data_IF_542043643169
#
_entry.id   IF_542043643169
#
_cell.length_a   1.000
_cell.length_b   1.000
_cell.length_c   1.000
_cell.angle_alpha   90.00
_cell.angle_beta   90.00
_cell.angle_gamma   90.00
#
_symmetry.space_group_name_H-M   'P 1'
#
loop_
_entity.id
_entity.type
_entity.pdbx_description
1 polymer ?
#
# COMPACT_ATOMS: atom_id res chain seq x y z
N UNK A 1 -43.33 5.40 6.42
CA UNK A 1 -42.59 4.46 5.83
C UNK A 1 -40.93 4.63 6.39
N UNK A 2 -40.30 3.86 6.77
CA UNK A 2 -38.89 4.09 7.48
C UNK A 2 -38.22 3.73 5.84
N UNK A 3 -37.13 4.23 5.50
CA UNK A 3 -36.10 4.56 4.57
C UNK A 3 -35.74 3.17 5.21
N UNK A 4 -35.24 1.81 4.18
CA UNK A 4 -34.60 1.18 4.21
C UNK A 4 -33.35 1.44 4.70
N UNK A 5 -32.27 0.90 6.08
CA UNK A 5 -31.23 1.25 6.29
C UNK A 5 -30.12 0.86 5.01
N UNK A 6 -29.63 2.19 4.38
CA UNK A 6 -28.83 1.75 3.74
C UNK A 6 -27.49 1.94 4.19
N UNK A 7 -26.28 0.46 3.58
CA UNK A 7 -25.36 0.01 4.62
C UNK A 7 -24.43 -0.25 3.60
N UNK A 8 -22.73 0.10 4.17
CA UNK A 8 -22.26 0.49 3.18
C UNK A 8 -21.55 -0.70 2.97
N UNK A 9 -21.11 -1.53 1.80
CA UNK A 9 -20.56 -2.76 1.66
C UNK A 9 -19.00 -2.36 1.62
N UNK A 10 -18.17 -2.84 2.31
CA UNK A 10 -16.95 -2.84 2.35
C UNK A 10 -16.03 -3.59 1.43
N UNK A 11 -14.89 -3.37 0.91
CA UNK A 11 -14.44 -4.68 -0.11
C UNK A 11 -13.34 -4.98 0.96
N UNK A 12 -12.93 -6.25 0.77
CA UNK A 12 -12.12 -7.64 0.89
C UNK A 12 -10.51 -7.14 0.07
N UNK A 13 -9.56 -7.40 0.52
CA UNK A 13 -8.50 -7.39 -0.75
C UNK A 13 -8.65 -8.38 -1.49
N UNK A 14 -9.20 -9.40 -1.39
CA UNK A 14 -9.27 -10.49 -2.61
C UNK A 14 -10.51 -10.42 -3.80
N UNK A 15 -11.60 -8.91 -3.24
CA UNK A 15 -12.02 -8.48 -4.34
C UNK A 15 -11.90 -7.36 -4.65
N UNK A 16 -10.95 -6.64 -4.12
CA UNK A 16 -9.59 -5.63 -4.55
C UNK A 16 -8.79 -5.75 -6.08
N UNK A 17 -8.08 -6.96 -5.02
CA UNK A 17 -7.18 -7.68 -6.33
C UNK A 17 -7.81 -8.21 -7.85
N UNK A 18 -9.07 -8.88 -7.44
CA UNK A 18 -9.98 -9.38 -8.85
C UNK A 18 -10.27 -8.42 -9.28
N UNK A 19 -10.68 -6.99 -8.79
CA UNK A 19 -11.00 -5.81 -9.52
C UNK A 19 -9.52 -5.11 -10.13
N UNK A 20 -8.92 -5.17 -9.79
CA UNK A 20 -7.23 -4.82 -10.30
C UNK A 20 -6.63 -5.93 -11.76
N UNK A 21 -6.97 -7.16 -11.31
CA UNK A 21 -6.85 -8.28 -12.35
C UNK A 21 -7.79 -8.09 -13.57
N UNK A 22 -9.11 -7.79 -13.20
CA UNK A 22 -10.25 -7.33 -14.21
C UNK A 22 -10.06 -6.16 -15.04
N UNK A 23 -8.83 -5.29 -14.76
CA UNK A 23 -8.65 -3.73 -14.89
C UNK A 23 -10.08 -3.21 -14.70
N UNK A 24 -10.96 -3.29 -13.49
CA UNK A 24 -12.03 -2.17 -13.71
C UNK A 24 -11.30 -0.77 -12.76
N UNK A 25 -10.08 -1.17 -11.79
CA UNK A 25 -9.30 -0.39 -11.72
C UNK A 25 -8.01 -0.19 -12.62
N UNK A 26 -8.17 1.45 -13.51
CA UNK A 26 -7.44 1.72 -14.18
C UNK A 26 -5.72 1.34 -14.01
N UNK A 27 -4.75 1.39 -14.97
CA UNK A 27 -3.41 1.65 -14.41
C UNK A 27 -3.03 2.65 -14.26
N UNK A 28 -3.07 3.74 -14.50
CA UNK A 28 -3.47 4.83 -14.44
C UNK A 28 -3.76 5.61 -12.50
N UNK A 29 -4.89 4.62 -12.39
CA UNK A 29 -5.73 5.04 -11.33
C UNK A 29 -5.36 4.26 -10.16
N UNK A 30 -4.02 5.62 -9.40
CA UNK A 30 -3.56 5.56 -8.53
C UNK A 30 -4.46 5.32 -7.05
N UNK A 31 -4.83 4.11 -6.56
CA UNK A 31 -6.00 3.67 -5.63
C UNK A 31 -5.05 2.55 -4.40
N UNK A 32 -5.55 3.06 -3.35
CA UNK A 32 -5.15 1.85 -2.43
C UNK A 32 -6.69 1.51 -1.54
N UNK A 33 -6.15 0.18 -1.13
CA UNK A 33 -7.24 -0.17 0.19
C UNK A 33 -7.59 0.04 1.24
N UNK A 34 -7.94 0.89 2.10
CA UNK A 34 -7.84 1.22 3.64
C UNK A 34 -9.15 0.77 4.39
N UNK A 35 -9.07 -0.26 5.29
CA UNK A 35 -9.93 -0.69 5.93
C UNK A 35 -11.99 -0.77 5.10
N UNK A 36 -11.37 -1.47 4.06
CA UNK A 36 -12.57 -1.86 2.84
C UNK A 36 -13.00 -0.80 2.38
N UNK A 37 -12.14 0.58 2.10
CA UNK A 37 -12.26 1.70 1.40
C UNK A 37 -11.53 2.10 0.29
N UNK A 38 -11.99 1.99 -0.78
CA UNK A 38 -10.56 2.50 -2.68
C UNK A 38 -10.99 4.03 -2.59
N UNK A 39 -9.61 4.02 -1.86
CA UNK A 39 -8.95 5.72 -1.88
C UNK A 39 -8.41 6.17 -3.18
N UNK A 40 -8.05 7.29 -3.18
CA UNK A 40 -7.37 7.93 -4.65
C UNK A 40 -5.97 8.28 -3.73
N UNK A 41 -4.96 7.86 -4.19
CA UNK A 41 -3.57 9.00 -4.15
C UNK A 41 -3.38 10.38 -4.67
N UNK A 42 -3.10 10.92 -4.14
CA UNK A 42 -2.71 12.40 -4.36
C UNK A 42 -1.46 12.29 -5.64
N UNK A 43 -1.38 13.10 -6.64
CA UNK A 43 -0.65 13.54 -6.77
C UNK A 43 1.39 14.21 -6.26
N UNK A 44 2.39 13.55 -6.51
CA UNK A 44 3.15 14.07 -5.67
C UNK A 44 4.12 15.01 -6.65
N UNK A 45 4.38 15.72 -5.50
CA UNK A 45 4.74 17.09 -5.73
C UNK A 45 7.09 16.87 -5.85
N UNK A 46 7.42 17.72 -6.30
CA UNK A 46 9.19 17.51 -6.19
C UNK A 46 9.18 17.43 -4.94
N UNK A 47 8.98 18.43 -3.54
CA UNK A 47 9.45 18.28 -2.69
C UNK A 47 9.08 17.18 -1.64
N UNK A 48 7.99 16.27 -2.16
CA UNK A 48 7.72 15.12 -1.43
C UNK A 48 8.72 14.32 -2.00
N UNK A 49 9.10 14.13 -2.98
CA UNK A 49 10.13 13.11 -3.82
C UNK A 49 11.15 13.38 -3.29
N UNK A 50 11.78 14.14 -2.77
CA UNK A 50 12.99 15.04 -1.79
C UNK A 50 13.21 14.50 -0.73
N UNK A 51 11.87 14.55 -0.25
CA UNK A 51 12.07 13.77 1.51
C UNK A 51 12.13 12.34 1.53
N UNK A 52 11.19 11.70 0.82
CA UNK A 52 11.00 10.07 0.25
C UNK A 52 12.70 10.16 -0.15
N UNK A 53 13.11 10.58 -0.83
CA UNK A 53 14.92 10.10 -1.29
C UNK A 53 15.84 10.41 0.10
N UNK A 54 15.73 11.66 1.11
CA UNK A 54 16.47 11.38 2.02
C UNK A 54 16.28 10.56 3.05
N UNK A 55 14.76 10.07 3.33
CA UNK A 55 14.20 9.40 4.34
C UNK A 55 15.02 8.06 3.63
N UNK A 56 14.54 7.37 2.77
CA UNK A 56 15.18 6.25 2.79
C UNK A 56 16.93 6.32 2.61
N UNK A 57 17.20 7.55 2.52
CA UNK A 57 19.42 7.50 2.79
C UNK A 57 19.00 6.69 4.01
N UNK A 58 19.09 7.40 5.10
CA UNK A 58 18.85 7.77 6.13
C UNK A 58 18.30 6.49 6.75
N UNK A 59 17.17 5.75 6.59
CA UNK A 59 16.37 4.44 6.68
C UNK A 59 17.82 3.05 6.19
N UNK A 60 18.82 3.10 5.29
CA UNK A 60 19.65 2.29 5.03
C UNK A 60 20.67 2.46 5.94
N UNK A 61 21.03 3.53 6.24
CA UNK A 61 22.19 3.30 6.73
C UNK A 61 21.69 3.26 8.63
N UNK A 62 20.60 3.50 8.73
CA UNK A 62 20.21 2.77 10.06
C UNK A 62 20.19 1.35 10.97
N UNK A 63 18.87 0.51 9.56
CA UNK A 63 19.00 -0.33 9.61
C UNK A 63 20.03 -1.53 8.86
N UNK A 64 20.78 -1.48 8.07
CA UNK A 64 22.04 -2.04 7.04
C UNK A 64 20.88 -3.09 6.27
N UNK A 65 22.24 -4.12 5.83
CA UNK A 65 21.47 -5.12 4.30
C UNK A 65 20.55 -5.40 4.86
N UNK A 66 20.26 -6.35 6.63
CA UNK A 66 19.32 -7.80 6.96
C UNK A 66 17.82 -6.21 6.81
N UNK A 67 17.42 -5.70 6.27
CA UNK A 67 16.19 -4.92 5.91
C UNK A 67 16.36 -4.14 4.68
N UNK A 68 15.14 -4.55 4.00
CA UNK A 68 14.10 -3.74 2.51
C UNK A 68 13.70 -2.73 2.94
N UNK A 69 14.14 -1.76 2.61
CA UNK A 69 13.27 -0.21 2.45
C UNK A 69 12.45 0.17 1.25
N UNK A 70 11.33 -0.08 1.61
CA UNK A 70 10.19 0.14 0.56
C UNK A 70 9.87 1.65 0.40
N UNK A 71 9.51 1.88 -1.27
CA UNK A 71 8.97 3.20 -1.29
C UNK A 71 7.63 3.14 -1.89
N UNK A 72 6.56 2.96 -1.63
CA UNK A 72 5.52 3.16 -2.53
C UNK A 72 5.05 1.69 -2.59
N UNK A 73 5.24 0.97 -2.21
CA UNK A 73 4.25 -0.84 -2.54
C UNK A 73 3.61 -1.10 -1.49
N UNK A 74 2.23 -1.95 -1.72
CA UNK A 74 1.58 -2.29 -0.80
C UNK A 74 1.88 -3.20 0.01
N UNK A 75 1.43 -2.79 1.19
CA UNK A 75 1.62 -3.74 2.50
C UNK A 75 0.33 -4.09 3.02
N UNK A 76 0.35 -5.41 3.37
CA UNK A 76 -1.27 -6.45 3.57
C UNK A 76 -1.10 -6.44 5.05
N UNK A 77 -1.99 -5.55 5.49
CA UNK A 77 -1.81 -5.07 7.02
C UNK A 77 -2.76 -5.83 7.72
N UNK A 78 -4.43 -5.83 6.87
CA UNK A 78 -5.76 -6.76 7.15
C UNK A 78 -6.07 -7.18 5.55
N UNK A 79 -7.10 -8.08 6.36
CA UNK A 79 -7.88 -8.58 5.36
C UNK A 79 -8.77 -7.67 4.17
N UNK A 80 -8.78 -6.73 4.47
CA UNK A 80 -8.97 -5.69 4.09
C UNK A 80 -8.56 -4.34 3.87
N UNK A 81 -7.55 -4.41 4.36
CA UNK A 81 -6.27 -2.58 3.76
C UNK A 81 -5.07 -3.58 3.53
N UNK A 82 -4.99 -2.33 2.60
CA UNK A 82 -3.48 -3.08 1.70
C UNK A 82 -3.32 -1.23 0.78
N UNK A 83 -2.48 -0.58 1.64
CA UNK A 83 -1.96 0.49 1.74
C UNK A 83 -0.69 0.53 1.01
N UNK A 84 -0.08 1.60 0.42
CA UNK A 84 0.83 1.71 0.13
C UNK A 84 1.62 3.37 0.70
N UNK A 85 2.47 2.36 1.62
CA UNK A 85 3.18 3.91 2.39
C UNK A 85 4.35 4.13 1.70
N UNK A 86 4.50 6.05 2.00
CA UNK A 86 5.50 6.10 1.10
C UNK A 86 6.69 5.63 1.48
N UNK A 87 6.98 5.19 2.67
CA UNK A 87 8.06 4.41 3.46
C UNK A 87 7.55 3.10 4.00
N UNK A 88 8.48 2.09 3.94
CA UNK A 88 8.09 0.77 5.05
C UNK A 88 9.40 0.25 5.22
N UNK A 89 9.82 -0.35 6.46
CA UNK A 89 10.89 -0.58 6.60
C UNK A 89 10.38 -2.44 7.17
N UNK A 90 11.16 -3.47 6.12
CA UNK A 90 11.05 -4.51 6.35
C UNK A 90 12.23 -5.82 6.48
N UNK A 91 12.04 -6.55 7.59
CA UNK A 91 13.05 -7.54 7.59
C UNK A 91 13.15 -8.54 6.47
N UNK A 92 13.90 -8.35 6.19
CA UNK A 92 15.33 -9.54 4.94
C UNK A 92 15.12 -8.77 3.80
N UNK A 93 14.79 -9.07 2.42
CA UNK A 93 15.39 -8.67 0.99
C UNK A 93 14.53 -8.70 0.08
N UNK A 94 14.29 -7.97 -1.24
CA UNK A 94 13.23 -8.54 -2.18
C UNK A 94 12.68 -9.83 -2.60
N UNK A 95 13.75 -10.96 -2.66
CA UNK A 95 13.78 -12.09 -2.81
C UNK A 95 12.88 -13.00 -2.04
N UNK A 96 12.39 -12.41 -0.93
CA UNK A 96 11.47 -12.84 0.67
C UNK A 96 10.00 -13.03 -0.02
N UNK A 97 9.39 -11.53 -0.37
CA UNK A 97 8.21 -11.24 -0.86
C UNK A 97 8.47 -11.36 -2.36
N UNK A 98 8.66 -12.31 -3.58
CA UNK A 98 8.30 -12.54 -4.72
C UNK A 98 6.89 -12.99 -4.84
N UNK A 99 6.28 -13.86 -4.17
CA UNK A 99 4.74 -13.87 -4.26
C UNK A 99 3.35 -12.95 -3.45
N UNK A 100 4.01 -12.96 -2.14
CA UNK A 100 3.21 -11.80 -1.97
C UNK A 100 3.74 -10.73 -1.18
N UNK A 101 3.01 -9.70 -0.61
CA UNK A 101 3.52 -8.38 -0.11
C UNK A 101 4.10 -8.81 1.37
N UNK A 102 4.58 -7.79 2.45
CA UNK A 102 4.95 -7.95 3.28
C UNK A 102 3.60 -7.53 4.38
N UNK A 103 3.43 -7.84 5.41
CA UNK A 103 2.37 -7.88 5.98
C UNK A 103 2.65 -7.32 7.38
N UNK A 104 4.11 -6.47 7.71
CA UNK A 104 4.55 -5.80 8.88
C UNK A 104 5.76 -4.57 8.49
N UNK A 105 5.78 -3.55 9.29
CA UNK A 105 6.70 -3.44 8.65
C UNK A 105 7.84 -2.79 10.45
N UNK A 106 8.86 -2.50 10.33
CA UNK A 106 9.23 -2.13 12.36
C UNK A 106 9.27 -0.50 12.06
#
# INVERSE_FOLDING_TARGET
MAAPAVQIKRWTRREYDRMAEAGVLGPDERVELLEGEIVTMTPQQSPHSACIGLIDKALRQAFGPSYWIRIQLPLVVDPDSEPEPELAVVHGSPRDYVHEPPRTAV
#
